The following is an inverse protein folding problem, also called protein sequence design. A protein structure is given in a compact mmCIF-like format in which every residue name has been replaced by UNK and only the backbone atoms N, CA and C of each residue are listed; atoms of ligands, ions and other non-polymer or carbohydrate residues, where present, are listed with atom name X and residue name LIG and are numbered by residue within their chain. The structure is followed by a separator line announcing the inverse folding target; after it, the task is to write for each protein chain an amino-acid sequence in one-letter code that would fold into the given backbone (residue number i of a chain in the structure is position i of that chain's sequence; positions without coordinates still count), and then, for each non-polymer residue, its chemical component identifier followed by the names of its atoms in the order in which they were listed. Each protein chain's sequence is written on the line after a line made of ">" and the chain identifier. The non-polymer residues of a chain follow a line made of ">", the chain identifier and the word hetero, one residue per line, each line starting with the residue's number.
data_IF_292074408547
#
_entry.id   IF_292074408547
#
_cell.length_a   1.000
_cell.length_b   1.000
_cell.length_c   1.000
_cell.angle_alpha   90.00
_cell.angle_beta   90.00
_cell.angle_gamma   90.00
#
_symmetry.space_group_name_H-M   'P 1'
#
loop_
_entity.id
_entity.type
_entity.pdbx_description
1 polymer ?
#
# COMPACT_ATOMS: atom_id res chain seq x y z
N UNK A 1 -7.56 21.80 0.08
CA UNK A 1 -6.40 20.41 1.07
C UNK A 1 -5.01 20.56 -0.30
N UNK A 2 -4.10 20.90 -0.08
CA UNK A 2 -3.54 20.62 -1.16
C UNK A 2 -3.23 19.03 -1.08
N UNK A 3 -3.06 18.40 -2.48
CA UNK A 3 -2.95 17.25 -2.38
C UNK A 3 -1.41 16.67 -2.67
N UNK A 4 -0.47 16.46 -1.45
CA UNK A 4 1.15 16.35 -1.93
C UNK A 4 1.14 14.85 -2.52
N UNK A 5 2.03 15.07 -3.45
CA UNK A 5 2.31 13.85 -4.47
C UNK A 5 2.77 12.60 -4.17
N UNK A 6 2.38 11.73 -4.75
CA UNK A 6 2.69 10.29 -4.18
C UNK A 6 3.56 9.26 -5.34
N UNK A 7 4.05 10.08 -6.16
CA UNK A 7 5.01 9.71 -6.88
C UNK A 7 6.38 9.74 -6.45
N UNK A 8 6.99 8.41 -6.89
CA UNK A 8 8.86 8.21 -6.28
C UNK A 8 9.59 9.41 -6.73
N UNK A 9 9.35 10.14 -8.13
CA UNK A 9 9.94 11.25 -8.09
C UNK A 9 9.80 12.31 -7.47
N UNK A 10 9.09 12.77 -6.76
CA UNK A 10 8.56 13.71 -6.09
C UNK A 10 8.39 13.54 -4.34
N UNK A 11 8.63 12.53 -4.28
CA UNK A 11 8.68 11.92 -2.88
C UNK A 11 10.35 11.54 -2.27
N UNK A 12 10.70 11.36 -0.66
CA UNK A 12 11.87 10.83 -0.24
C UNK A 12 11.28 9.53 0.05
N UNK A 13 11.75 8.38 0.28
CA UNK A 13 11.67 7.30 1.03
C UNK A 13 10.94 7.69 2.30
N UNK A 14 11.29 8.41 3.40
CA UNK A 14 10.49 8.76 4.35
C UNK A 14 9.37 9.18 4.42
N UNK A 15 9.11 10.43 3.44
CA UNK A 15 7.95 10.77 2.60
C UNK A 15 6.87 9.69 2.04
N UNK A 16 7.63 9.04 1.56
CA UNK A 16 6.66 7.84 1.25
C UNK A 16 6.01 6.69 2.63
N UNK A 17 6.77 6.56 3.07
CA UNK A 17 6.36 5.68 4.22
C UNK A 17 5.64 6.16 5.63
N UNK A 18 5.89 7.28 5.45
CA UNK A 18 4.70 8.27 5.73
C UNK A 18 3.20 8.46 5.22
N UNK A 19 3.25 8.49 3.85
CA UNK A 19 2.55 8.42 2.82
C UNK A 19 1.25 6.79 3.15
N UNK A 20 2.09 5.71 3.17
CA UNK A 20 1.83 4.23 3.68
C UNK A 20 1.29 4.21 4.99
N UNK A 21 2.17 4.65 5.83
CA UNK A 21 1.51 4.94 7.21
C UNK A 21 0.11 5.44 7.61
N UNK A 22 -0.21 6.52 7.18
CA UNK A 22 -0.85 7.50 6.84
C UNK A 22 -2.18 6.97 5.76
N UNK A 23 -2.00 6.36 4.60
CA UNK A 23 -2.95 5.33 4.10
C UNK A 23 -3.70 4.41 5.25
N UNK A 24 -3.03 3.71 5.97
CA UNK A 24 -3.27 2.39 6.58
C UNK A 24 -3.84 2.66 8.13
N UNK A 25 -3.83 4.07 8.33
CA UNK A 25 -4.31 4.49 9.69
C UNK A 25 -5.82 4.64 9.36
N UNK A 26 -6.54 2.86 9.92
CA UNK A 26 -7.58 3.04 10.22
C UNK A 26 -8.63 3.81 11.24
N UNK A 27 -8.28 4.76 11.98
CA UNK A 27 -8.85 5.61 12.86
C UNK A 27 -8.22 4.89 13.94
N UNK A 28 -7.32 4.02 14.41
CA UNK A 28 -7.02 3.83 15.88
C UNK A 28 -5.49 2.50 15.74
N UNK A 29 -4.25 2.93 14.36
CA UNK A 29 -3.21 2.42 14.51
C UNK A 29 -3.72 1.16 13.74
N UNK A 30 -2.67 0.14 13.47
CA UNK A 30 -2.48 -1.56 12.53
C UNK A 30 -3.74 -2.15 13.85
N UNK A 31 -3.30 -2.30 14.98
CA UNK A 31 -3.44 -3.00 16.03
C UNK A 31 -5.65 -2.73 16.07
N UNK A 32 -5.99 -1.81 15.65
CA UNK A 32 -7.54 -1.50 15.49
C UNK A 32 -7.73 -2.19 14.20
N UNK A 33 -7.17 -2.25 13.15
CA UNK A 33 -7.73 -2.65 12.06
C UNK A 33 -7.89 -4.10 11.75
N UNK A 34 -9.08 -4.01 11.03
CA UNK A 34 -9.35 -6.03 11.12
C UNK A 34 -8.68 -6.33 9.88
N UNK A 35 -8.23 -5.70 8.93
CA UNK A 35 -7.52 -6.68 8.45
C UNK A 35 -5.95 -7.26 8.39
N UNK A 36 -5.28 -7.05 9.31
CA UNK A 36 -3.80 -7.61 9.82
C UNK A 36 -4.46 -8.24 10.42
N UNK A 37 -5.60 -8.19 11.32
CA UNK A 37 -5.64 -9.65 12.17
C UNK A 37 -6.41 -11.19 11.63
N UNK A 38 -6.74 -10.52 10.53
CA UNK A 38 -7.55 -11.54 9.63
C UNK A 38 -6.67 -12.42 8.74
N UNK A 39 -5.35 -12.43 8.74
CA UNK A 39 -4.47 -12.71 8.12
C UNK A 39 -4.48 -12.09 6.66
N UNK A 40 -4.68 -11.12 6.17
CA UNK A 40 -4.31 -10.42 4.82
C UNK A 40 -2.97 -10.18 4.52
N UNK A 41 -2.18 -10.09 5.48
CA UNK A 41 -0.65 -10.10 4.94
C UNK A 41 -0.20 -8.64 5.91
N UNK A 42 0.64 -8.42 5.63
CA UNK A 42 1.43 -7.10 6.55
C UNK A 42 1.19 -6.19 4.89
N UNK A 43 0.42 -4.50 5.08
CA UNK A 43 0.88 -3.37 3.89
C UNK A 43 1.53 -3.37 3.49
N UNK A 44 2.69 -3.41 4.86
CA UNK A 44 3.95 -3.31 4.15
C UNK A 44 4.65 -3.81 3.34
N UNK A 45 4.28 -5.25 2.94
CA UNK A 45 5.17 -6.31 2.23
C UNK A 45 4.92 -5.93 1.29
N UNK A 46 3.55 -5.31 0.87
CA UNK A 46 2.78 -4.98 -0.71
C UNK A 46 3.39 -3.79 -1.39
N UNK A 47 3.57 -2.49 0.09
CA UNK A 47 4.07 -1.14 -0.17
C UNK A 47 5.52 -1.41 -0.14
N UNK A 48 6.54 -1.70 -0.21
CA UNK A 48 7.79 -1.82 0.45
C UNK A 48 8.59 -1.17 -1.08
N UNK A 49 8.38 -1.99 -2.21
CA UNK A 49 8.69 -1.89 -3.95
C UNK A 49 8.25 0.23 -3.80
N UNK A 50 8.00 0.54 -3.36
CA UNK A 50 7.50 1.55 -3.28
C UNK A 50 8.06 2.59 -2.75
N UNK A 51 8.05 2.00 -1.19
CA UNK A 51 8.82 2.82 -0.31
C UNK A 51 10.33 2.82 -0.75
N UNK A 52 10.97 1.85 -1.14
CA UNK A 52 12.30 1.46 -1.54
C UNK A 52 12.60 2.33 -2.93
N UNK A 53 11.83 2.77 -3.81
CA UNK A 53 11.54 3.87 -4.79
C UNK A 53 11.79 2.64 -6.30
N UNK A 54 11.49 1.34 -6.18
CA UNK A 54 11.79 0.11 -7.17
C UNK A 54 10.39 0.00 -7.89
N UNK A 55 9.13 0.67 -7.47
CA UNK A 55 7.47 0.71 -8.48
C UNK A 55 7.11 1.72 -7.90
N UNK A 56 6.09 2.28 -8.78
CA UNK A 56 4.75 3.04 -8.24
C UNK A 56 3.74 2.18 -7.51
N UNK A 57 3.13 3.17 -6.69
CA UNK A 57 1.89 2.82 -6.33
C UNK A 57 0.95 2.11 -7.11
N UNK A 58 1.10 2.42 -8.16
CA UNK A 58 0.05 2.41 -8.98
C UNK A 58 0.17 0.86 -10.25
N UNK A 59 1.83 0.41 -10.05
CA UNK A 59 2.01 -0.93 -10.56
C UNK A 59 2.07 -1.86 -9.69
N UNK A 60 2.33 -1.56 -8.25
CA UNK A 60 1.61 -2.33 -7.42
C UNK A 60 0.14 -2.30 -6.73
N UNK A 61 -0.66 -1.80 -7.58
CA UNK A 61 -1.97 -1.74 -7.18
C UNK A 61 -2.48 -2.66 -7.88
N UNK A 62 -1.62 -2.77 -9.69
CA UNK A 62 -2.13 -3.25 -11.03
C UNK A 62 -1.60 -4.66 -10.57
N UNK A 63 -0.58 -5.10 -10.55
CA UNK A 63 -0.73 -6.26 -9.83
C UNK A 63 -1.28 -6.68 -8.73
N UNK A 64 -1.43 -6.67 -7.95
CA UNK A 64 -1.90 -7.02 -6.49
C UNK A 64 -3.66 -7.17 -7.34
N UNK A 65 -3.89 -6.43 -7.98
CA UNK A 65 -5.44 -6.91 -8.08
C UNK A 65 -5.35 -7.92 -9.42
N UNK A 66 -4.24 -8.21 -10.37
CA UNK A 66 -4.42 -9.21 -11.13
C UNK A 66 -3.66 -10.80 -10.39
N UNK A 67 -3.15 -10.61 -9.46
CA UNK A 67 -3.43 -11.75 -8.70
C UNK A 67 -4.18 -11.90 -7.97
N UNK A 68 -5.23 -11.12 -7.45
CA UNK A 68 -6.07 -11.44 -6.91
C UNK A 68 -7.35 -11.51 -7.90
N UNK A 69 -7.31 -11.37 -8.61
CA UNK A 69 -8.39 -11.66 -10.39
C UNK A 69 -7.91 -13.09 -10.42
N UNK A 70 -6.88 -13.69 -10.22
CA UNK A 70 -6.17 -15.01 -10.62
C UNK A 70 -6.73 -15.87 -10.06
N UNK A 71 -6.41 -15.94 -8.70
CA UNK A 71 -6.38 -16.50 -7.70
C UNK A 71 -8.04 -16.79 -7.11
N UNK A 72 -8.82 -16.12 -7.82
CA UNK A 72 -10.60 -16.03 -7.64
C UNK A 72 -10.86 -15.97 -9.01
N UNK A 73 -11.07 -17.22 -9.59
CA UNK A 73 -12.04 -17.50 -10.75
C UNK A 73 -13.63 -17.30 -10.04
N UNK A 74 -13.64 -15.79 -10.43
CA UNK A 74 -15.11 -15.48 -10.58
C UNK A 74 -15.81 -15.67 -11.63
N UNK A 75 -16.42 -16.94 -12.07
CA UNK A 75 -17.43 -17.20 -12.83
C UNK A 75 -18.33 -16.30 -13.28
#
# INVERSE_FOLDING_TARGET
>A
MERKSILIKDTTREEREQIVKSSLDCGGGCENCSSCWLGGGSPWDIYQDYIDGKKEIREINMEYMEKYRQDRQIH
#
